data_IF_257426568576
#
_entry.id   IF_257426568576
#
_cell.length_a   1.000
_cell.length_b   1.000
_cell.length_c   1.000
_cell.angle_alpha   90.00
_cell.angle_beta   90.00
_cell.angle_gamma   90.00
#
_symmetry.space_group_name_H-M   'P 1'
#
loop_
_entity.id
_entity.type
_entity.pdbx_description
1 polymer ?
#
# COMPACT_ATOMS: atom_id res chain seq x y z
N UNK A 1 -20.70 -13.62 4.19
CA UNK A 1 -21.13 -12.27 3.82
C UNK A 1 -20.33 -11.87 5.01
N UNK A 2 -19.46 -10.08 5.00
CA UNK A 2 -18.83 -9.49 5.59
C UNK A 2 -19.63 -8.86 6.45
N UNK A 3 -19.40 -8.47 7.39
CA UNK A 3 -20.46 -7.59 8.32
C UNK A 3 -19.63 -6.46 9.28
N UNK A 4 -20.23 -5.63 9.06
CA UNK A 4 -19.45 -4.57 10.28
C UNK A 4 -20.11 -4.04 10.99
N UNK A 5 -20.11 -4.87 12.23
CA UNK A 5 -20.71 -5.28 13.56
C UNK A 5 -21.55 -3.72 14.41
N UNK A 6 -20.27 -2.35 13.99
CA UNK A 6 -20.42 -1.75 14.82
C UNK A 6 -21.11 -0.22 13.88
N UNK A 7 -19.65 0.75 13.40
CA UNK A 7 -20.00 1.82 12.59
C UNK A 7 -19.03 1.74 10.98
N UNK A 8 -19.14 2.29 10.47
CA UNK A 8 -18.55 2.30 9.11
C UNK A 8 -17.66 3.24 9.24
N UNK A 9 -18.07 4.21 10.04
CA UNK A 9 -17.43 5.39 10.27
C UNK A 9 -16.23 5.50 11.14
N UNK A 10 -16.08 4.69 12.02
CA UNK A 10 -15.13 3.92 13.49
C UNK A 10 -14.48 2.61 12.41
N UNK A 11 -14.79 1.77 11.42
CA UNK A 11 -14.48 0.86 11.20
C UNK A 11 -12.82 0.44 11.15
N UNK A 12 -12.23 1.64 10.33
CA UNK A 12 -11.10 1.60 9.85
C UNK A 12 -9.94 1.33 11.50
N UNK A 13 -10.21 2.39 12.83
CA UNK A 13 -9.57 2.70 13.67
C UNK A 13 -9.68 1.96 14.54
N UNK A 14 -10.92 1.13 14.66
CA UNK A 14 -11.38 0.13 15.79
C UNK A 14 -10.60 -1.51 15.29
N UNK A 15 -10.52 -1.28 13.89
CA UNK A 15 -9.40 -2.34 12.93
C UNK A 15 -8.12 -2.13 13.51
N UNK A 16 -7.94 -0.73 13.09
CA UNK A 16 -5.96 -0.72 13.67
C UNK A 16 -6.20 -1.19 15.26
N UNK A 17 -7.11 -0.45 16.22
CA UNK A 17 -6.71 -0.89 17.71
C UNK A 17 -6.75 -2.27 17.73
N UNK A 18 -7.56 -3.09 17.42
CA UNK A 18 -7.20 -4.54 17.60
C UNK A 18 -6.43 -5.33 16.91
N UNK A 19 -5.88 -5.10 15.44
CA UNK A 19 -4.84 -5.54 14.91
C UNK A 19 -3.83 -4.86 16.02
N UNK A 20 -3.37 -3.80 16.21
CA UNK A 20 -2.40 -3.65 17.27
C UNK A 20 -2.34 -4.23 18.78
N UNK A 21 -3.68 -4.01 18.82
CA UNK A 21 -3.72 -5.26 20.39
C UNK A 21 -3.36 -6.51 20.29
N UNK A 22 -3.57 -6.92 19.00
CA UNK A 22 -3.38 -8.29 18.93
C UNK A 22 -2.09 -9.09 18.23
N UNK A 23 -1.30 -7.91 17.34
CA UNK A 23 -0.18 -8.12 17.33
C UNK A 23 1.13 -7.34 17.59
N UNK A 24 0.81 -6.48 18.72
CA UNK A 24 1.42 -5.43 19.42
C UNK A 24 3.11 -6.02 19.56
N UNK A 25 3.44 -7.49 19.49
CA UNK A 25 4.95 -7.92 19.41
C UNK A 25 5.62 -7.54 18.30
N UNK A 26 4.70 -6.87 16.82
CA UNK A 26 5.30 -6.45 15.80
C UNK A 26 4.89 -5.53 15.27
N UNK A 27 3.39 -4.73 15.67
CA UNK A 27 2.92 -3.69 15.42
C UNK A 27 2.68 -2.91 16.11
N UNK A 28 2.88 -1.43 15.74
CA UNK A 28 2.74 -0.51 16.08
C UNK A 28 1.71 0.93 15.41
N UNK A 29 0.59 1.55 15.91
CA UNK A 29 0.23 2.56 15.37
C UNK A 29 0.90 3.56 15.34
N UNK A 30 0.78 4.10 13.78
CA UNK A 30 1.85 5.34 13.91
C UNK A 30 0.93 6.79 14.75
N UNK A 31 1.82 7.38 15.39
CA UNK A 31 1.54 8.39 16.39
C UNK A 31 0.42 9.27 14.85
N UNK A 32 -0.93 9.81 15.78
CA UNK A 32 -1.60 10.51 15.28
C UNK A 32 -1.77 10.41 13.99
N UNK A 33 -1.49 9.23 13.08
CA UNK A 33 -2.40 8.61 11.61
C UNK A 33 -2.97 7.76 12.04
N UNK A 34 -3.84 7.50 10.55
CA UNK A 34 -4.22 6.39 10.06
C UNK A 34 -3.33 5.28 9.94
N UNK A 35 -2.40 4.14 10.54
CA UNK A 35 -1.58 3.75 9.89
C UNK A 35 -0.80 2.77 11.12
N UNK A 36 0.05 1.57 10.21
CA UNK A 36 0.58 0.88 11.57
C UNK A 36 2.33 0.98 11.11
N UNK A 37 3.11 0.87 11.91
CA UNK A 37 4.18 0.22 11.38
C UNK A 37 4.81 -0.75 12.23
N UNK A 38 5.85 -1.74 11.59
CA UNK A 38 6.56 -2.13 12.29
C UNK A 38 7.51 -1.60 13.57
N UNK A 39 7.15 -2.34 14.75
CA UNK A 39 7.77 -2.29 15.88
C UNK A 39 9.39 -1.86 15.76
N UNK A 40 9.90 -2.64 14.84
CA UNK A 40 11.72 -2.11 14.10
C UNK A 40 11.29 -1.39 13.43
N UNK A 41 10.75 -0.59 12.94
CA UNK A 41 10.78 0.73 12.64
C UNK A 41 10.89 1.86 12.58
N UNK A 42 10.83 3.01 12.36
CA UNK A 42 12.16 3.28 10.70
C UNK A 42 13.52 2.59 11.81
N UNK A 43 14.31 2.18 10.56
CA UNK A 43 15.82 1.37 10.74
C UNK A 43 16.67 2.82 10.26
N UNK A 44 17.53 3.04 11.71
CA UNK A 44 18.34 3.88 10.93
C UNK A 44 19.48 4.16 10.01
N UNK A 45 19.29 4.80 8.58
CA UNK A 45 20.55 4.66 7.88
C UNK A 45 19.93 3.67 6.61
N UNK A 46 18.39 2.94 6.56
CA UNK A 46 17.94 1.80 6.14
C UNK A 46 16.61 2.23 5.05
N UNK A 47 16.29 2.88 4.15
CA UNK A 47 14.91 3.06 3.36
C UNK A 47 14.09 2.26 3.71
N UNK A 48 12.72 2.93 3.88
CA UNK A 48 11.58 2.28 4.68
C UNK A 48 10.43 2.10 3.41
N UNK A 49 10.14 0.87 3.62
CA UNK A 49 8.83 0.79 2.42
C UNK A 49 7.53 0.96 3.13
N UNK A 50 6.78 1.84 2.64
CA UNK A 50 5.25 2.38 3.06
C UNK A 50 4.54 1.92 2.12
N UNK A 51 3.90 0.71 2.51
CA UNK A 51 2.19 0.78 1.50
C UNK A 51 0.75 1.63 1.91
N UNK A 52 -0.24 1.13 1.27
CA UNK A 52 -1.57 1.58 1.70
C UNK A 52 -2.14 1.80 0.30
N UNK A 53 -3.51 2.32 1.45
CA UNK A 53 -4.89 2.43 0.47
C UNK A 53 -6.02 2.56 1.58
N UNK A 54 -7.24 2.75 0.60
CA UNK A 54 -8.57 2.29 1.12
C UNK A 54 -9.00 0.85 1.92
N UNK A 55 -9.49 0.78 3.05
CA UNK A 55 -9.71 -0.38 3.93
C UNK A 55 -10.62 -1.28 3.07
N UNK A 56 -10.78 -2.68 2.94
CA UNK A 56 -11.61 -3.75 2.96
C UNK A 56 -10.89 -4.46 2.01
N UNK A 57 -9.75 -4.15 2.06
CA UNK A 57 -8.87 -5.47 0.95
C UNK A 57 -8.19 -6.88 1.49
N UNK A 58 -8.49 -6.86 3.30
CA UNK A 58 -7.83 -7.77 4.24
C UNK A 58 -7.30 -8.66 3.67
N UNK A 59 -6.02 -9.37 4.00
CA UNK A 59 -5.24 -8.48 5.11
C UNK A 59 -4.53 -7.23 4.27
N UNK A 60 -4.43 -7.21 2.86
CA UNK A 60 -3.66 -5.97 3.06
C UNK A 60 -4.88 -4.50 3.48
N UNK A 61 -3.62 -3.71 3.90
CA UNK A 61 -2.67 -3.44 4.10
C UNK A 61 -1.70 -3.53 5.46
N UNK A 62 -2.37 -3.37 6.31
CA UNK A 62 -1.89 -3.35 7.62
C UNK A 62 -1.61 -4.94 8.01
N UNK A 63 -2.11 -5.99 7.78
CA UNK A 63 -1.70 -7.57 7.93
C UNK A 63 -0.42 -7.38 6.87
N UNK A 64 -0.09 -6.83 5.80
CA UNK A 64 1.44 -7.08 5.16
C UNK A 64 2.94 -6.47 6.15
N UNK A 65 2.30 -5.60 7.26
CA UNK A 65 3.84 -4.92 7.60
C UNK A 65 4.27 -6.01 8.66
N UNK A 66 5.60 -5.92 8.34
CA UNK A 66 6.59 -6.65 9.15
C UNK A 66 8.02 -7.19 8.01
N UNK A 67 9.04 -7.40 8.83
CA UNK A 67 10.37 -8.29 8.50
C UNK A 67 10.07 -8.59 6.84
N UNK A 68 10.78 -8.23 6.00
CA UNK A 68 11.04 -8.98 4.36
C UNK A 68 9.59 -8.47 3.79
N UNK A 69 8.54 -7.68 4.01
CA UNK A 69 7.57 -7.27 3.54
C UNK A 69 7.49 -5.57 3.06
N UNK A 70 7.17 -5.20 4.26
CA UNK A 70 7.24 -3.74 4.29
C UNK A 70 7.02 -3.14 5.72
N UNK A 71 7.82 -1.56 5.82
CA UNK A 71 7.81 -1.23 7.27
C UNK A 71 6.38 -0.68 8.21
N UNK A 72 5.79 -0.05 6.92
CA UNK A 72 4.40 0.66 7.53
C UNK A 72 3.17 0.67 6.13
N UNK A 73 2.40 0.65 6.68
CA UNK A 73 0.60 0.76 6.02
C UNK A 73 0.21 1.73 6.84
N UNK A 74 -0.75 2.74 5.69
CA UNK A 74 -1.60 3.90 5.81
C UNK A 74 -2.87 3.36 5.12
N UNK A 75 -3.78 3.67 6.32
CA UNK A 75 -5.46 2.55 5.64
C UNK A 75 -6.29 3.84 5.62
N UNK A 76 -6.99 4.04 4.48
CA UNK A 76 -8.14 4.98 4.55
C UNK A 76 -9.64 4.34 4.63
N UNK A 77 -10.32 4.94 4.96
CA UNK A 77 -12.07 4.21 5.01
C UNK A 77 -12.09 3.35 4.18
N UNK A 78 -13.10 2.36 4.35
CA UNK A 78 -14.25 1.63 3.73
C UNK A 78 -14.09 1.97 2.07
N UNK A 79 -12.86 1.85 1.18
CA UNK A 79 -12.70 1.91 -0.42
C UNK A 79 -12.48 3.06 -0.61
N UNK A 80 -12.09 3.83 0.14
CA UNK A 80 -11.66 5.13 0.25
C UNK A 80 -10.37 5.97 0.38
N UNK A 81 -9.67 5.82 -0.51
CA UNK A 81 -7.90 7.08 -0.04
C UNK A 81 -7.77 7.09 1.32
N UNK A 82 -6.57 7.07 2.50
CA UNK A 82 -6.10 7.76 2.96
C UNK A 82 -5.89 9.09 2.78
N UNK A 83 -6.51 10.06 3.77
CA UNK A 83 -5.66 11.41 3.60
C UNK A 83 -4.45 11.69 3.24
N UNK A 84 -4.20 12.74 2.52
CA UNK A 84 -2.90 13.01 2.37
C UNK A 84 -2.51 13.31 3.65
N UNK A 85 -2.67 14.10 4.87
CA UNK A 85 -2.30 13.95 5.92
C UNK A 85 -1.72 13.01 7.00
N UNK A 86 -2.84 11.78 6.63
CA UNK A 86 -2.04 10.70 7.28
C UNK A 86 -1.05 9.89 6.65
N UNK A 87 -1.37 10.14 5.09
CA UNK A 87 0.08 9.51 4.37
C UNK A 87 1.80 10.34 4.90
N UNK A 88 1.38 11.63 4.97
CA UNK A 88 2.25 12.41 5.20
C UNK A 88 2.94 11.78 6.92
N UNK A 89 2.06 11.91 7.28
CA UNK A 89 2.21 11.78 9.10
C UNK A 89 2.89 9.73 9.33
N UNK A 90 2.32 8.97 8.46
CA UNK A 90 3.34 7.70 7.93
C UNK A 90 4.88 8.12 7.53
N UNK A 91 4.59 8.68 6.46
CA UNK A 91 6.36 8.91 6.05
C UNK A 91 7.04 9.90 6.92
N UNK A 92 6.63 10.74 7.38
CA UNK A 92 7.64 11.09 8.63
C UNK A 92 8.16 10.45 9.61
N UNK A 93 7.15 9.35 9.86
CA UNK A 93 7.24 8.40 11.27
C UNK A 93 8.21 6.94 10.60
N UNK A 94 8.36 7.04 9.31
CA UNK A 94 8.73 6.01 8.65
C UNK A 94 10.42 6.63 8.71
N UNK A 95 10.54 7.96 8.39
CA UNK A 95 12.52 7.97 7.88
C UNK A 95 13.19 7.94 8.79
N UNK A 96 14.06 7.14 8.52
CA UNK A 96 15.22 6.39 9.20
C UNK A 96 16.79 6.83 8.95
N UNK A 97 16.44 8.37 7.75
CA UNK A 97 17.27 9.34 6.84
C UNK A 97 17.78 8.35 6.07
N UNK A 98 17.43 7.61 5.21
CA UNK A 98 17.71 7.43 4.40
C UNK A 98 16.42 7.09 3.04
N UNK A 99 15.40 7.68 3.34
CA UNK A 99 13.96 7.80 2.47
C UNK A 99 13.07 6.83 2.69
N UNK A 100 12.03 6.92 1.97
CA UNK A 100 10.76 6.44 2.33
C UNK A 100 10.23 6.32 0.49
N UNK A 101 9.86 4.79 0.71
CA UNK A 101 9.57 4.36 -0.67
C UNK A 101 7.88 3.85 -0.50
N UNK A 102 7.20 4.78 -1.06
CA UNK A 102 5.42 4.53 -1.20
C UNK A 102 5.07 3.43 -2.29
N UNK A 103 4.42 2.63 -2.17
CA UNK A 103 4.00 1.55 -3.07
C UNK A 103 2.11 1.31 -3.07
N UNK A 104 1.52 1.83 -3.23
CA UNK A 104 0.19 1.81 -3.69
C UNK A 104 -0.24 1.88 -5.54
N UNK A 105 -1.62 1.60 -5.33
CA UNK A 105 -2.24 0.91 -6.38
C UNK A 105 -2.40 2.55 -7.74
N UNK A 106 -2.92 2.03 -8.77
CA UNK A 106 -3.27 3.22 -9.66
C UNK A 106 -4.85 3.33 -9.48
N UNK A 107 -5.09 4.35 -8.50
CA UNK A 107 -6.55 5.16 -8.19
C UNK A 107 -6.13 6.49 -8.27
N UNK A 108 -7.22 7.33 -8.50
CA UNK A 108 -6.76 8.32 -8.86
C UNK A 108 -6.73 9.23 -7.33
N UNK A 109 -7.94 8.70 -6.62
CA UNK A 109 -7.81 8.90 -4.98
C UNK A 109 -6.63 9.03 -4.42
N UNK A 110 -5.88 7.84 -4.64
CA UNK A 110 -4.44 7.37 -3.85
C UNK A 110 -3.30 7.89 -4.69
N UNK A 111 -3.61 8.11 -5.96
CA UNK A 111 -2.16 8.95 -6.62
C UNK A 111 -2.72 10.56 -6.01
N UNK A 112 -3.89 11.14 -5.94
CA UNK A 112 -3.68 12.44 -5.64
C UNK A 112 -3.25 12.63 -3.89
N UNK A 113 -3.36 11.72 -3.25
CA UNK A 113 -3.20 12.20 -1.88
C UNK A 113 -1.91 11.81 -1.48
N UNK A 114 -1.49 10.38 -2.28
CA UNK A 114 -0.10 9.88 -1.64
C UNK A 114 0.72 10.75 -2.49
N UNK A 115 0.82 11.87 -3.51
CA UNK A 115 1.41 12.33 -4.30
C UNK A 115 1.34 13.84 -4.00
N UNK A 116 0.83 14.47 -2.98
CA UNK A 116 0.41 15.39 -1.98
C UNK A 116 1.18 15.59 -0.73
N UNK A 117 1.18 14.48 -0.23
CA UNK A 117 2.16 13.57 0.57
C UNK A 117 3.47 13.75 0.71
N UNK A 118 3.79 13.18 -0.44
CA UNK A 118 5.50 12.97 -0.88
C UNK A 118 5.78 14.43 -0.98
N UNK A 119 5.17 15.41 -1.93
CA UNK A 119 5.71 16.73 -1.85
C UNK A 119 6.18 17.27 -0.83
N UNK A 120 5.15 17.21 0.21
CA UNK A 120 5.16 17.67 1.50
C UNK A 120 6.79 17.48 2.19
N UNK A 121 6.57 15.83 2.58
CA UNK A 121 7.68 15.16 2.12
C UNK A 121 8.99 15.55 2.55
N UNK A 122 8.80 15.76 0.84
CA UNK A 122 9.96 16.21 0.55
C UNK A 122 10.47 17.87 0.35
N UNK A 123 9.58 18.85 0.35
CA UNK A 123 10.03 20.32 1.07
C UNK A 123 10.72 20.30 2.60
N UNK A 124 10.34 19.24 3.32
CA UNK A 124 10.64 19.43 4.32
C UNK A 124 11.97 18.06 4.30
N UNK A 125 12.56 18.11 3.26
CA UNK A 125 14.02 17.07 3.29
C UNK A 125 13.81 15.64 3.47
N UNK A 126 12.86 15.06 3.27
CA UNK A 126 12.51 13.86 3.50
C UNK A 126 12.94 13.08 1.79
N UNK A 127 13.93 12.32 1.83
CA UNK A 127 14.05 11.85 0.28
C UNK A 127 12.29 10.63 -0.22
N UNK A 128 11.78 11.13 0.01
CA UNK A 128 10.40 10.56 -0.20
C UNK A 128 9.84 9.55 -2.06
N UNK A 129 9.69 8.87 -2.28
CA UNK A 129 9.22 8.54 -3.53
C UNK A 129 8.23 7.05 -3.92
N UNK A 130 7.73 7.50 -5.09
CA UNK A 130 6.43 6.76 -5.56
C UNK A 130 7.09 5.73 -6.27
N UNK A 131 6.14 4.55 -6.22
CA UNK A 131 5.77 3.07 -6.97
C UNK A 131 4.62 3.55 -7.35
N UNK A 132 4.24 3.20 -8.23
CA UNK A 132 2.64 2.98 -8.63
C UNK A 132 2.31 1.55 -9.43
N UNK A 133 1.66 1.07 -8.54
CA UNK A 133 1.28 -0.50 -9.19
C UNK A 133 0.20 -0.42 -10.34
N UNK A 134 0.69 -0.93 -11.29
CA UNK A 134 -0.59 -0.66 -12.56
C UNK A 134 -0.47 -2.36 -13.04
N UNK A 135 -0.44 -3.15 -12.30
CA UNK A 135 -0.52 -4.75 -12.87
C UNK A 135 -2.07 -5.37 -13.23
N UNK A 136 -2.90 -4.37 -13.33
CA UNK A 136 -4.56 -4.89 -13.83
C UNK A 136 -4.35 -5.01 -15.22
N UNK A 137 -4.12 -6.10 -15.81
CA UNK A 137 -4.18 -6.26 -17.50
C UNK A 137 -5.59 -6.33 -18.15
N UNK A 138 -6.36 -6.62 -16.97
CA UNK A 138 -8.15 -6.27 -17.41
C UNK A 138 -8.52 -5.22 -17.72
N UNK A 139 -7.66 -3.81 -17.06
CA UNK A 139 -8.17 -2.47 -16.52
C UNK A 139 -7.48 -1.98 -17.98
N UNK A 140 -6.54 -1.93 -18.36
CA UNK A 140 -6.27 -1.54 -20.08
C UNK A 140 -5.23 -2.15 -20.50
N UNK A 141 -5.29 -1.91 -22.62
CA UNK A 141 -4.42 -2.40 -23.07
C UNK A 141 -3.28 -2.65 -23.21
N UNK A 142 -2.18 -3.38 -23.44
CA UNK A 142 -0.94 -3.34 -23.27
C UNK A 142 0.11 -1.63 -23.64
N UNK A 143 -0.51 -1.24 -24.81
CA UNK A 143 -0.07 0.10 -25.36
C UNK A 143 -0.57 1.15 -23.69
N UNK A 144 -0.78 0.94 -23.40
CA UNK A 144 -1.64 1.77 -21.95
C UNK A 144 -1.89 1.29 -20.66
N UNK A 145 0.04 0.54 -20.54
CA UNK A 145 0.02 -0.23 -19.14
C UNK A 145 -0.24 1.09 -18.09
N UNK A 146 0.08 2.22 -18.10
CA UNK A 146 0.59 3.34 -17.27
C UNK A 146 -0.93 3.87 -16.81
N UNK A 147 -1.95 3.68 -17.27
CA UNK A 147 -3.59 3.67 -17.58
C UNK A 147 -3.93 2.44 -16.31
N UNK A 148 -3.30 1.30 -16.29
CA UNK A 148 -3.91 0.30 -15.52
C UNK A 148 -3.88 0.25 -13.94
N UNK A 149 -4.92 -0.08 -13.68
CA UNK A 149 -5.04 -0.19 -11.98
C UNK A 149 -4.35 -1.01 -11.84
N UNK A 150 -3.61 -0.75 -10.04
CA UNK A 150 -3.12 -1.51 -9.21
C UNK A 150 -3.68 -2.30 -8.47
N UNK A 151 -3.59 -3.58 -8.66
CA UNK A 151 -3.78 -4.35 -7.48
C UNK A 151 -3.09 -4.23 -5.89
N UNK A 152 -3.95 -4.51 -4.80
CA UNK A 152 -3.10 -4.66 -3.39
C UNK A 152 -2.36 -6.25 -3.68
N UNK A 153 -0.99 -5.84 -4.05
CA UNK A 153 0.04 -7.01 -4.14
C UNK A 153 1.15 -7.18 -3.35
N UNK A 154 0.90 -8.29 -2.26
CA UNK A 154 2.11 -8.78 -1.40
C UNK A 154 3.90 -9.15 -1.47
N UNK A 155 3.64 -9.70 -2.77
CA UNK A 155 4.41 -10.11 -3.83
C UNK A 155 5.65 -9.13 -3.85
N UNK A 156 5.07 -7.85 -4.73
CA UNK A 156 5.66 -6.34 -4.75
C UNK A 156 6.00 -6.02 -3.86
N UNK A 157 5.30 -5.72 -2.74
CA UNK A 157 5.94 -5.13 -1.73
C UNK A 157 6.96 -5.76 -0.86
N UNK A 158 7.02 -7.26 -1.26
CA UNK A 158 8.29 -8.02 -0.76
C UNK A 158 9.14 -7.92 -1.51
N UNK A 159 9.15 -7.54 -2.96
CA UNK A 159 10.27 -7.43 -3.57
C UNK A 159 10.86 -6.37 -3.63
N UNK A 160 9.71 -4.73 -3.51
CA UNK A 160 10.49 -3.68 -2.69
C UNK A 160 11.39 -4.07 -1.70
N UNK A 161 10.67 -4.52 -0.29
CA UNK A 161 11.61 -4.30 0.32
C UNK A 161 12.94 -5.10 0.63
N UNK A 162 13.00 -6.33 -0.15
CA UNK A 162 14.15 -7.26 -0.67
C UNK A 162 15.34 -6.46 -1.49
N UNK A 163 14.83 -5.66 -1.79
CA UNK A 163 15.58 -4.66 -2.97
C UNK A 163 16.54 -4.17 -1.84
N UNK A 164 16.10 -3.95 -0.81
CA UNK A 164 16.71 -2.68 0.39
C UNK A 164 17.31 -3.59 1.12
N UNK A 165 18.72 -3.04 1.29
CA UNK A 165 19.98 -4.11 2.16
C UNK A 165 19.23 -4.19 3.70
N UNK A 166 19.87 -5.64 4.22
CA UNK A 166 19.00 -5.71 5.18
C UNK A 166 20.23 -4.92 6.34
N UNK A 167 21.60 -4.34 6.02
CA UNK A 167 21.73 -4.04 6.95
C UNK A 167 22.51 -2.33 6.70
N UNK A 168 22.56 -1.83 7.84
CA UNK A 168 22.87 0.14 7.65
C UNK A 168 24.46 0.12 7.16
N UNK A 169 24.91 -0.84 6.93
CA UNK A 169 26.73 -0.69 6.68
C UNK A 169 26.51 0.32 5.05
N UNK A 170 25.77 0.72 4.78
CA UNK A 170 25.94 1.40 3.64
C UNK A 170 24.86 2.43 3.52
N UNK A 171 25.09 3.72 3.68
CA UNK A 171 23.84 4.85 3.53
C UNK A 171 23.20 4.21 1.70
N UNK A 172 21.62 3.84 2.50
CA UNK A 172 21.38 3.48 0.90
C UNK A 172 20.54 4.13 0.31
N UNK A 173 20.55 5.29 -0.41
CA UNK A 173 19.53 5.84 -1.20
C UNK A 173 18.70 4.95 -1.83
N UNK A 174 17.76 6.20 -1.91
CA UNK A 174 16.40 5.20 -2.89
C UNK A 174 16.79 5.48 -4.18
N UNK A 175 16.35 4.04 -5.32
CA UNK A 175 16.55 4.08 -6.89
C UNK A 175 15.82 5.26 -7.12
N UNK A 176 16.90 6.05 -8.49
CA UNK A 176 16.52 7.70 -9.12
C UNK A 176 15.27 7.86 -9.93
N UNK A 177 14.49 6.89 -9.90
CA UNK A 177 13.11 6.63 -10.72
C UNK A 177 11.83 6.28 -9.98
N UNK A 178 10.91 6.89 -10.10
CA UNK A 178 9.75 6.73 -10.23
C UNK A 178 9.05 5.47 -10.89
N UNK A 179 9.44 4.37 -10.56
CA UNK A 179 9.06 3.04 -11.22
C UNK A 179 7.43 2.83 -11.43
N UNK A 180 6.97 2.32 -12.62
CA UNK A 180 5.77 1.69 -12.28
C UNK A 180 6.23 0.03 -13.00
N UNK A 181 6.12 -0.59 -11.63
CA UNK A 181 6.17 -1.70 -11.60
C UNK A 181 5.33 -2.85 -12.75
N UNK A 182 5.44 -3.73 -13.66
CA UNK A 182 4.60 -4.20 -14.05
C UNK A 182 5.55 -5.84 -14.79
N UNK A 183 6.67 -6.08 -14.05
CA UNK A 183 6.68 -7.46 -14.68
C UNK A 183 5.13 -8.84 -14.46
N UNK A 184 4.87 -9.41 -15.55
CA UNK A 184 3.43 -10.21 -15.29
C UNK A 184 4.14 -11.51 -14.17
N UNK A 185 3.52 -11.30 -13.03
CA UNK A 185 3.79 -12.96 -12.02
C UNK A 185 2.83 -13.40 -12.25
N UNK A 186 1.81 -13.73 -13.27
CA UNK A 186 0.78 -14.64 -13.63
C UNK A 186 1.83 -15.35 -14.96
N UNK A 187 1.84 -16.38 -14.77
CA UNK A 187 2.38 -17.87 -15.43
C UNK A 187 1.23 -18.03 -16.05
N UNK A 188 1.18 -17.68 -17.49
CA UNK A 188 -0.18 -18.15 -18.16
C UNK A 188 -0.70 -20.01 -17.64
N UNK A 189 -1.44 -19.65 -17.14
CA UNK A 189 -2.48 -20.92 -17.25
C UNK A 189 -3.05 -21.31 -17.96
N UNK A 190 -3.62 -22.55 -18.26
CA UNK A 190 -3.97 -23.08 -19.75
C UNK A 190 -5.48 -21.80 -19.76
N UNK A 191 -5.44 -21.18 -20.86
CA UNK A 191 -6.74 -21.22 -21.87
C UNK A 191 -8.11 -22.04 -21.06
N UNK A 192 -9.14 -22.00 -20.13
CA UNK A 192 -9.84 -22.87 -19.86
C UNK A 192 -10.80 -21.94 -20.79
N UNK A 193 -11.97 -22.97 -21.64
CA UNK A 193 -12.51 -22.31 -22.47
C UNK A 193 -13.89 -21.66 -22.26
N UNK A 194 -14.53 -20.59 -22.65
CA UNK A 194 -15.51 -20.24 -22.16
C UNK A 194 -16.92 -21.12 -22.11
N UNK A 195 -17.76 -21.55 -21.21
CA UNK A 195 -19.42 -21.39 -21.91
C UNK A 195 -19.97 -19.94 -22.44
N UNK A 196 -20.70 -20.28 -23.87
CA UNK A 196 -21.45 -19.51 -23.93
C UNK A 196 -22.95 -19.36 -22.99
N UNK A 197 -23.32 -18.21 -23.50
CA UNK A 197 -24.90 -17.99 -22.36
C UNK A 197 -24.65 -17.21 -21.56
N UNK A 198 -25.49 -16.48 -21.30
CA UNK A 198 -26.41 -15.59 -21.43
C UNK A 198 -26.72 -14.62 -19.88
N UNK A 199 -27.57 -13.14 -20.57
CA UNK A 199 -27.22 -12.35 -19.53
C UNK A 199 -28.41 -12.08 -18.64
N UNK A 200 -27.90 -12.30 -17.55
CA UNK A 200 -28.86 -11.90 -16.27
C UNK A 200 -28.41 -11.28 -15.38
N UNK A 201 -29.82 -9.94 -15.92
CA UNK A 201 -29.71 -8.76 -14.92
C UNK A 201 -30.07 -8.96 -13.25
N UNK A 202 -29.13 -8.78 -12.59
CA UNK A 202 -29.72 -8.89 -10.87
C UNK A 202 -30.59 -7.06 -10.60
N UNK A 203 -31.94 -8.10 -10.36
CA UNK A 203 -33.18 -7.01 -9.68
C UNK A 203 -32.52 -6.82 -8.42
N UNK A 204 -33.19 -5.84 -7.77
CA UNK A 204 -32.85 -5.44 -6.89
C UNK A 204 -34.18 -5.29 -6.24
N UNK A 205 -34.94 -5.95 -5.26
CA UNK A 205 -36.39 -5.98 -5.11
C UNK A 205 -36.40 -4.83 -3.42
N UNK A 206 -37.49 -4.26 -4.21
CA UNK A 206 -37.80 -3.19 -2.68
C UNK A 206 -38.85 -4.08 -1.69
#
# INVERSE_FOLDING_TARGET
MTYVFNSEAGFKDEFLAGLTAAYGRYLRKVPSASGVMSVSAPVRGRASVLIGGGSGHYPAFAGLVGPGLCDGAVVGDVFTSPSAEHVYRCVKALDGGAGVLLSFGNYSGDVMHFGTAVERARREGVDARIVLVTDDVASAPGDRRQSRRGLPDPVLARRHHRALPEHPRHRTRLPNRTEHTNRPHWARGPRRARPRHGADHIRLRG
#
